data_IF_186714888885
#
_entry.id   IF_186714888885
#
_cell.length_a   1.000
_cell.length_b   1.000
_cell.length_c   1.000
_cell.angle_alpha   90.00
_cell.angle_beta   90.00
_cell.angle_gamma   90.00
#
_symmetry.space_group_name_H-M   'P 1'
#
loop_
_entity.id
_entity.type
_entity.pdbx_description
1 polymer ?
#
# COMPACT_ATOMS: atom_id res chain seq x y z
N UNK A 1 38.99 -49.36 -37.10
CA UNK A 1 38.89 -49.09 -35.83
C UNK A 1 38.83 -47.53 -35.49
N UNK A 2 39.96 -46.66 -36.19
CA UNK A 2 39.69 -45.15 -36.24
C UNK A 2 38.51 -44.52 -36.40
N UNK A 3 37.47 -44.99 -37.37
CA UNK A 3 36.18 -44.37 -37.22
C UNK A 3 35.16 -44.47 -36.47
N UNK A 4 35.65 -45.41 -35.21
CA UNK A 4 34.15 -45.76 -34.17
C UNK A 4 35.21 -45.32 -33.04
N UNK A 5 36.20 -44.47 -33.14
CA UNK A 5 36.70 -43.41 -32.00
C UNK A 5 36.91 -42.45 -32.27
N UNK A 6 35.88 -41.72 -33.52
CA UNK A 6 35.84 -40.51 -33.58
C UNK A 6 34.10 -40.24 -33.20
N UNK A 7 33.51 -41.55 -33.58
CA UNK A 7 32.26 -41.57 -32.76
C UNK A 7 32.11 -41.11 -31.61
N UNK A 8 32.37 -42.08 -30.76
CA UNK A 8 33.02 -42.05 -29.40
C UNK A 8 33.38 -40.81 -28.92
N UNK A 9 34.40 -39.78 -29.71
CA UNK A 9 35.02 -38.86 -29.31
C UNK A 9 33.70 -37.70 -29.46
N UNK A 10 32.87 -37.70 -30.49
CA UNK A 10 31.68 -37.02 -31.23
C UNK A 10 30.43 -37.16 -30.18
N UNK A 11 30.36 -37.97 -29.94
CA UNK A 11 29.04 -38.34 -28.93
C UNK A 11 29.36 -38.35 -27.40
N UNK A 12 30.67 -37.89 -26.79
CA UNK A 12 31.35 -37.12 -25.64
C UNK A 12 31.36 -35.78 -25.27
N UNK A 13 31.80 -35.34 -27.09
CA UNK A 13 31.26 -34.03 -26.88
C UNK A 13 29.78 -33.14 -26.66
N UNK A 14 28.78 -34.14 -26.78
CA UNK A 14 27.94 -33.66 -26.58
C UNK A 14 27.54 -33.27 -24.76
N UNK A 15 27.92 -31.80 -25.05
CA UNK A 15 27.85 -30.90 -23.27
C UNK A 15 26.68 -31.10 -23.24
N UNK A 16 27.14 -32.39 -21.70
CA UNK A 16 25.68 -32.34 -20.97
C UNK A 16 25.56 -31.19 -20.36
N UNK A 17 24.22 -30.51 -20.59
CA UNK A 17 24.01 -29.33 -19.93
C UNK A 17 23.91 -29.43 -18.62
N UNK A 18 24.69 -28.73 -17.65
CA UNK A 18 24.55 -29.17 -16.31
C UNK A 18 23.37 -28.22 -15.41
N UNK A 19 22.37 -28.03 -16.52
CA UNK A 19 21.05 -27.42 -15.91
C UNK A 19 20.09 -28.94 -15.42
N UNK A 20 19.13 -28.24 -14.36
CA UNK A 20 18.63 -29.05 -14.06
C UNK A 20 17.23 -28.62 -14.19
N UNK A 21 16.00 -29.37 -14.80
CA UNK A 21 14.91 -29.23 -14.76
C UNK A 21 13.62 -29.74 -14.62
N UNK A 22 12.94 -29.33 -13.21
CA UNK A 22 12.00 -30.32 -12.79
C UNK A 22 10.83 -29.47 -13.29
N UNK A 23 9.68 -30.43 -14.42
CA UNK A 23 8.63 -30.53 -14.85
C UNK A 23 9.20 -28.99 -15.80
N UNK A 24 10.12 -29.00 -16.38
CA UNK A 24 10.55 -28.09 -17.66
C UNK A 24 11.55 -29.17 -18.20
N UNK A 25 11.34 -29.07 -19.62
CA UNK A 25 11.52 -29.66 -20.78
C UNK A 25 12.93 -29.09 -21.31
N UNK A 26 13.06 -27.67 -21.44
CA UNK A 26 14.26 -26.96 -21.91
C UNK A 26 14.87 -25.91 -20.77
N UNK A 27 15.57 -25.96 -19.70
CA UNK A 27 15.36 -25.15 -18.61
C UNK A 27 16.90 -23.96 -19.34
N UNK A 28 16.57 -22.72 -19.13
CA UNK A 28 17.06 -21.70 -19.16
C UNK A 28 18.18 -21.15 -17.89
N UNK A 29 17.80 -21.86 -17.10
CA UNK A 29 18.46 -21.33 -15.73
C UNK A 29 19.65 -23.28 -15.33
N UNK A 30 20.36 -22.41 -14.30
CA UNK A 30 21.04 -23.77 -14.13
C UNK A 30 19.55 -24.81 -12.64
N UNK A 31 18.85 -24.11 -12.26
CA UNK A 31 17.86 -25.01 -11.60
C UNK A 31 16.62 -23.65 -12.37
N UNK A 32 15.71 -25.20 -12.74
CA UNK A 32 14.18 -24.37 -13.23
C UNK A 32 13.22 -24.91 -13.07
N UNK A 33 12.47 -24.96 -11.88
CA UNK A 33 11.84 -25.43 -11.16
C UNK A 33 10.10 -25.27 -11.92
N UNK A 34 9.40 -26.23 -12.83
CA UNK A 34 7.88 -25.52 -13.38
C UNK A 34 6.52 -26.11 -11.99
N UNK A 35 6.86 -25.82 -11.03
CA UNK A 35 6.37 -25.96 -10.20
C UNK A 35 6.17 -25.34 -8.91
N UNK A 36 6.00 -26.07 -7.49
CA UNK A 36 6.85 -25.17 -6.14
C UNK A 36 7.54 -25.96 -5.44
N UNK A 37 8.74 -25.19 -5.02
CA UNK A 37 9.42 -25.83 -4.26
C UNK A 37 9.81 -25.49 -2.77
N UNK A 38 10.36 -26.62 -2.02
CA UNK A 38 10.49 -26.64 -0.58
C UNK A 38 11.87 -26.85 -0.20
N UNK A 39 12.22 -25.23 0.40
CA UNK A 39 13.91 -25.30 0.63
C UNK A 39 14.30 -25.99 2.21
N UNK A 40 14.70 -26.11 2.64
CA UNK A 40 14.79 -27.11 3.67
C UNK A 40 16.21 -25.96 5.23
N UNK A 41 17.13 -25.06 4.51
CA UNK A 41 17.46 -24.10 5.26
C UNK A 41 17.66 -23.03 4.63
N UNK A 42 18.06 -22.68 3.83
CA UNK A 42 18.04 -20.99 3.80
C UNK A 42 17.97 -20.72 1.86
N UNK A 43 17.30 -19.41 1.70
CA UNK A 43 17.47 -18.93 0.40
C UNK A 43 18.10 -17.23 0.34
N UNK A 44 18.87 -17.32 -0.03
CA UNK A 44 19.58 -16.30 -0.10
C UNK A 44 19.19 -15.22 -1.62
N UNK A 45 18.78 -14.32 -1.87
CA UNK A 45 18.57 -13.78 -3.05
C UNK A 45 19.91 -12.70 -3.15
N UNK A 46 20.74 -12.56 -4.22
CA UNK A 46 22.11 -11.67 -4.22
C UNK A 46 21.13 -10.54 -5.19
N UNK A 47 21.00 -9.44 -4.49
CA UNK A 47 20.02 -8.20 -4.48
C UNK A 47 20.83 -7.97 -5.78
N UNK A 48 22.12 -7.79 -6.05
CA UNK A 48 23.04 -7.09 -6.86
C UNK A 48 22.32 -7.22 -8.78
N UNK A 49 22.16 -8.59 -8.42
CA UNK A 49 21.43 -8.90 -9.81
C UNK A 49 20.21 -8.53 -10.56
N UNK A 50 19.40 -8.61 -9.40
CA UNK A 50 18.05 -8.44 -9.08
C UNK A 50 17.35 -6.74 -9.19
N UNK A 51 18.55 -5.70 -8.71
CA UNK A 51 17.99 -4.25 -8.71
C UNK A 51 17.39 -3.43 -9.76
N UNK A 52 17.15 -4.41 -11.19
CA UNK A 52 17.15 -3.66 -12.25
C UNK A 52 16.39 -4.39 -13.53
N UNK A 53 15.24 -4.85 -12.78
CA UNK A 53 13.59 -4.88 -13.45
C UNK A 53 12.83 -4.17 -13.00
N UNK A 54 12.46 -3.10 -14.72
CA UNK A 54 11.12 -2.36 -14.82
C UNK A 54 9.86 -3.00 -14.25
N UNK A 55 9.55 -4.09 -14.48
CA UNK A 55 8.69 -5.16 -14.52
C UNK A 55 7.84 -5.19 -13.46
N UNK A 56 8.61 -4.85 -12.11
CA UNK A 56 8.03 -5.42 -11.20
C UNK A 56 8.99 -5.65 -9.96
N UNK A 57 8.75 -5.58 -8.56
CA UNK A 57 10.11 -6.12 -7.49
C UNK A 57 9.50 -7.59 -6.94
N UNK A 58 9.96 -8.44 -6.55
CA UNK A 58 10.06 -9.64 -5.85
C UNK A 58 9.54 -9.86 -4.17
N UNK A 59 8.15 -9.53 -3.58
CA UNK A 59 8.53 -10.10 -2.19
C UNK A 59 9.14 -11.24 -2.10
N UNK A 60 9.95 -11.42 -1.16
CA UNK A 60 10.01 -12.87 -0.33
C UNK A 60 9.29 -13.12 0.75
N UNK A 61 7.81 -13.80 1.15
CA UNK A 61 7.45 -13.59 2.22
C UNK A 61 7.71 -15.14 3.27
N UNK A 62 8.06 -15.17 3.95
CA UNK A 62 8.59 -16.05 5.29
C UNK A 62 7.16 -16.91 5.81
N UNK A 63 6.64 -17.80 5.81
CA UNK A 63 5.41 -18.33 7.01
C UNK A 63 5.62 -18.90 8.15
N UNK A 64 5.80 -17.88 9.30
CA UNK A 64 6.26 -18.59 10.24
C UNK A 64 5.81 -19.93 10.78
N UNK A 65 4.95 -20.56 10.15
CA UNK A 65 3.75 -21.62 10.96
C UNK A 65 4.12 -23.16 10.35
N UNK A 66 5.00 -22.98 8.89
CA UNK A 66 4.94 -24.16 8.08
C UNK A 66 6.81 -24.34 8.90
N UNK A 67 6.49 -26.27 8.70
CA UNK A 67 7.77 -26.76 9.21
C UNK A 67 8.71 -27.02 8.39
N UNK A 68 8.25 -26.88 6.80
CA UNK A 68 9.38 -26.23 6.03
C UNK A 68 9.72 -24.73 5.85
N UNK A 69 10.49 -24.57 6.59
CA UNK A 69 10.97 -23.28 6.67
C UNK A 69 11.08 -22.68 5.38
N UNK A 70 10.59 -20.85 5.36
CA UNK A 70 11.31 -19.99 4.66
C UNK A 70 10.58 -19.58 3.69
N UNK A 71 9.51 -19.64 3.30
CA UNK A 71 8.76 -18.93 2.05
C UNK A 71 8.71 -19.79 0.78
N UNK A 72 6.79 -19.64 0.45
CA UNK A 72 6.28 -19.63 -0.90
C UNK A 72 7.07 -17.79 -1.09
N UNK A 73 7.70 -18.41 -2.39
CA UNK A 73 8.79 -17.44 -3.74
C UNK A 73 7.13 -17.24 -4.22
N UNK A 74 6.42 -16.41 -3.55
CA UNK A 74 5.11 -15.62 -4.15
C UNK A 74 5.46 -14.45 -4.93
N UNK A 75 5.71 -15.27 -6.63
CA UNK A 75 5.99 -13.69 -7.19
C UNK A 75 4.41 -12.74 -7.21
N UNK A 76 4.94 -11.98 -6.81
CA UNK A 76 3.52 -10.64 -6.49
C UNK A 76 3.59 -10.02 -8.10
N UNK A 77 3.12 -10.88 -8.67
CA UNK A 77 2.96 -11.08 -10.50
C UNK A 77 1.75 -9.72 -10.64
N UNK A 78 2.34 -8.27 -11.23
CA UNK A 78 1.54 -7.36 -12.01
C UNK A 78 0.19 -6.58 -11.35
N UNK A 79 -0.21 -7.25 -10.61
CA UNK A 79 -1.99 -6.87 -10.46
C UNK A 79 -1.40 -6.43 -8.43
N UNK A 80 -1.13 -6.81 -7.95
CA UNK A 80 -1.34 -6.33 -6.18
C UNK A 80 0.48 -5.37 -5.91
N UNK A 81 0.59 -4.53 -6.39
CA UNK A 81 1.21 -3.71 -5.71
C UNK A 81 1.15 -3.57 -4.16
N UNK A 82 1.99 -3.46 -2.93
CA UNK A 82 1.80 -3.71 -1.63
C UNK A 82 1.64 -2.27 -1.10
N UNK A 83 1.92 -0.97 -2.14
CA UNK A 83 1.36 0.16 -2.47
C UNK A 83 0.88 0.53 -3.57
N UNK A 84 -0.03 1.06 -3.43
CA UNK A 84 -0.45 1.67 -4.32
C UNK A 84 -1.61 3.91 -3.95
N UNK A 85 -0.95 4.50 -5.41
CA UNK A 85 -1.54 5.64 -5.07
C UNK A 85 -2.74 6.23 -6.18
N UNK A 86 -3.68 6.24 -5.30
CA UNK A 86 -5.43 7.20 -6.14
C UNK A 86 -5.09 8.15 -6.09
N UNK A 87 -5.18 9.52 -6.80
CA UNK A 87 -4.89 10.29 -6.66
C UNK A 87 -7.22 11.06 -6.90
N UNK A 88 -7.79 11.88 -6.36
CA UNK A 88 -8.53 12.30 -6.26
C UNK A 88 -8.59 13.25 -6.35
N UNK A 89 -10.12 13.90 -7.69
CA UNK A 89 -10.30 15.45 -7.79
C UNK A 89 -11.94 15.20 -7.35
N UNK A 90 -12.09 16.32 -6.56
CA UNK A 90 -13.87 16.16 -5.92
C UNK A 90 -14.34 17.66 -6.26
N UNK A 91 -15.46 17.70 -7.51
CA UNK A 91 -15.70 19.62 -7.46
C UNK A 91 -16.73 19.20 -6.97
N UNK A 92 -17.54 20.26 -7.19
CA UNK A 92 -18.90 20.75 -6.90
C UNK A 92 -19.78 20.38 -5.26
N UNK A 93 -18.59 20.11 -4.77
CA UNK A 93 -19.10 19.75 -3.26
C UNK A 93 -20.04 20.80 -2.51
N UNK A 94 -21.21 20.30 -1.52
CA UNK A 94 -22.30 21.21 -1.59
C UNK A 94 -21.61 21.69 -0.18
N UNK A 95 -21.68 22.80 0.09
CA UNK A 95 -21.34 23.32 0.99
C UNK A 95 -19.72 23.65 1.68
N UNK A 96 -18.76 23.08 0.67
CA UNK A 96 -17.76 22.56 0.72
C UNK A 96 -17.60 21.56 1.87
N UNK A 97 -18.36 20.97 2.22
CA UNK A 97 -18.79 19.62 3.04
C UNK A 97 -18.58 18.21 2.54
N UNK A 98 -17.82 17.65 2.04
CA UNK A 98 -17.35 16.18 1.95
C UNK A 98 -17.72 15.59 3.11
N UNK A 99 -18.56 15.08 3.65
CA UNK A 99 -19.18 14.41 4.89
C UNK A 99 -19.46 13.14 4.71
N UNK A 100 -19.37 12.38 3.48
CA UNK A 100 -19.32 10.80 3.30
C UNK A 100 -19.35 10.82 1.63
N UNK A 101 -17.78 10.10 1.42
CA UNK A 101 -17.79 9.77 0.10
C UNK A 101 -16.82 8.13 0.29
N UNK A 102 -18.02 7.31 -0.08
CA UNK A 102 -17.29 6.00 -0.38
C UNK A 102 -16.57 5.65 -1.35
N UNK A 103 -15.36 5.53 -1.09
CA UNK A 103 -14.11 5.21 -2.09
C UNK A 103 -14.15 4.28 -2.56
N UNK A 104 -15.10 3.35 -2.52
CA UNK A 104 -15.28 1.50 -2.92
C UNK A 104 -13.83 0.87 -2.84
N UNK A 105 -13.08 1.47 -1.64
CA UNK A 105 -12.25 0.49 -1.45
C UNK A 105 -12.43 -0.47 0.02
N UNK A 106 -12.25 -1.87 -0.50
CA UNK A 106 -12.35 -3.19 0.81
C UNK A 106 -11.71 -2.93 1.95
N UNK A 107 -12.80 -2.60 3.51
CA UNK A 107 -11.94 -2.55 4.63
C UNK A 107 -11.06 -3.86 5.06
N UNK A 108 -11.58 -5.17 4.33
CA UNK A 108 -10.89 -6.34 4.69
C UNK A 108 -9.54 -6.78 4.13
N UNK A 109 -9.26 -5.84 2.80
CA UNK A 109 -8.44 -5.76 2.05
C UNK A 109 -7.20 -5.16 2.18
N UNK A 110 -7.42 -3.56 2.50
CA UNK A 110 -6.75 -2.86 2.80
C UNK A 110 -7.06 -1.83 3.88
N UNK A 111 -5.97 -0.77 3.92
CA UNK A 111 -5.66 -0.27 4.88
C UNK A 111 -5.55 1.38 4.07
N UNK A 112 -6.14 2.28 4.48
CA UNK A 112 -5.76 3.59 3.76
C UNK A 112 -5.31 4.63 4.47
N UNK A 113 -4.39 5.83 3.63
CA UNK A 113 -4.12 7.31 4.14
C UNK A 113 -4.23 8.28 3.03
N UNK A 114 -4.56 9.11 3.88
CA UNK A 114 -4.60 10.40 2.80
C UNK A 114 -3.47 11.39 2.55
N UNK A 115 -3.14 11.91 1.56
CA UNK A 115 -1.98 12.67 1.51
C UNK A 115 -2.39 13.66 0.35
N UNK A 116 -1.48 14.41 0.36
CA UNK A 116 -0.68 15.56 -0.77
C UNK A 116 -2.35 16.46 -1.02
N UNK A 117 -3.28 16.78 -0.17
CA UNK A 117 -4.22 17.29 -0.19
C UNK A 117 -4.16 18.64 -0.21
N UNK A 118 -4.99 19.36 -1.11
CA UNK A 118 -5.31 20.72 -1.30
C UNK A 118 -6.95 21.38 -1.47
N UNK A 119 -7.50 22.50 -1.04
CA UNK A 119 -8.81 22.73 -1.54
C UNK A 119 -8.58 23.86 -2.56
N UNK A 120 -8.68 24.06 -3.57
CA UNK A 120 -8.72 24.56 -4.65
C UNK A 120 -10.04 25.89 -4.96
N UNK A 121 -10.04 27.28 -5.21
CA UNK A 121 -11.32 27.59 -5.11
C UNK A 121 -11.96 28.06 -6.34
N UNK A 122 -13.26 28.14 -6.76
CA UNK A 122 -13.37 27.51 -7.90
C UNK A 122 -13.27 29.45 -8.63
N UNK A 123 -13.74 30.07 -7.93
CA UNK A 123 -13.27 31.61 -8.54
C UNK A 123 -13.06 32.76 -7.28
N UNK A 124 -12.67 33.93 -7.31
CA UNK A 124 -12.83 34.97 -6.39
C UNK A 124 -13.00 34.33 -4.64
N UNK A 125 -12.69 33.23 -4.69
CA UNK A 125 -12.73 32.81 -2.90
C UNK A 125 -11.33 32.71 -2.44
N UNK A 126 -11.07 33.62 -1.41
CA UNK A 126 -10.15 33.88 -0.91
C UNK A 126 -9.98 33.09 1.18
N UNK A 127 -10.62 32.27 1.04
CA UNK A 127 -10.46 31.28 2.20
C UNK A 127 -11.87 30.57 2.19
N UNK A 128 -11.72 29.75 3.60
CA UNK A 128 -12.92 28.67 3.79
C UNK A 128 -13.69 30.18 5.11
N UNK A 129 -14.41 30.58 4.62
CA UNK A 129 -15.23 31.80 4.99
C UNK A 129 -15.74 31.39 6.67
N UNK A 130 -15.15 31.83 7.43
CA UNK A 130 -15.05 32.45 9.14
C UNK A 130 -16.23 33.32 8.19
N UNK A 131 -17.36 33.23 8.91
CA UNK A 131 -18.83 34.24 9.28
C UNK A 131 -18.23 35.31 10.05
N UNK A 132 -17.39 36.64 9.61
CA UNK A 132 -17.07 37.52 10.06
C UNK A 132 -16.87 38.02 11.40
N UNK A 133 -15.52 37.84 12.12
CA UNK A 133 -15.37 38.43 13.73
C UNK A 133 -16.22 38.82 14.33
N UNK A 134 -17.26 38.67 15.46
CA UNK A 134 -18.10 39.47 16.15
C UNK A 134 -16.89 39.71 17.00
N UNK A 135 -16.30 40.84 17.29
CA UNK A 135 -15.06 40.29 18.27
C UNK A 135 -15.25 40.82 19.82
N UNK A 136 -16.48 40.46 20.42
CA UNK A 136 -16.67 40.46 21.57
C UNK A 136 -17.41 39.30 21.98
N UNK A 137 -17.86 38.08 20.90
CA UNK A 137 -18.12 36.76 21.56
C UNK A 137 -16.76 35.49 21.07
N UNK A 138 -16.27 35.65 22.34
CA UNK A 138 -15.57 34.09 22.89
C UNK A 138 -16.15 33.04 22.49
N UNK A 139 -16.02 32.39 21.30
CA UNK A 139 -15.85 31.02 21.47
C UNK A 139 -16.25 30.02 20.20
N UNK A 140 -15.45 29.11 20.14
CA UNK A 140 -15.62 27.96 19.13
C UNK A 140 -15.26 28.16 17.90
N UNK A 141 -13.64 28.89 17.57
CA UNK A 141 -12.93 28.53 16.32
C UNK A 141 -13.44 27.76 15.56
N UNK A 142 -14.55 26.40 15.73
CA UNK A 142 -14.70 25.24 14.90
C UNK A 142 -14.10 24.33 15.19
N UNK A 143 -14.07 22.75 14.34
CA UNK A 143 -12.73 21.98 14.10
C UNK A 143 -13.19 21.82 12.22
N UNK A 144 -11.78 21.39 11.45
CA UNK A 144 -11.94 20.89 10.73
C UNK A 144 -11.42 19.15 10.83
N UNK A 145 -12.33 18.60 9.83
CA UNK A 145 -12.70 17.19 9.50
C UNK A 145 -11.65 16.99 8.21
N UNK A 146 -10.65 16.21 8.55
CA UNK A 146 -9.75 15.44 7.24
C UNK A 146 -9.61 14.07 8.12
N UNK A 147 -10.68 13.19 7.54
CA UNK A 147 -10.34 11.49 7.62
C UNK A 147 -11.16 10.29 6.73
N UNK A 148 -10.34 9.42 7.04
CA UNK A 148 -11.07 8.68 6.19
C UNK A 148 -11.08 7.12 7.53
N UNK A 149 -12.29 6.60 7.27
CA UNK A 149 -13.03 5.77 8.15
C UNK A 149 -13.66 4.76 7.47
N UNK A 150 -14.01 3.03 8.42
CA UNK A 150 -14.65 2.64 7.97
C UNK A 150 -16.04 2.72 7.90
N UNK A 151 -16.83 2.51 7.01
CA UNK A 151 -18.14 2.17 7.05
C UNK A 151 -18.84 0.96 6.23
N UNK A 152 -19.15 -0.10 6.77
CA UNK A 152 -19.73 -0.82 6.33
C UNK A 152 -18.10 -2.33 5.94
N UNK A 153 -18.45 -2.53 4.92
CA UNK A 153 -17.36 -2.93 3.81
C UNK A 153 -16.54 -2.27 3.02
N UNK A 154 -16.20 -0.83 2.90
CA UNK A 154 -15.91 0.21 2.34
C UNK A 154 -15.00 1.01 3.59
N UNK A 155 -14.07 1.48 2.85
CA UNK A 155 -13.26 2.99 3.42
C UNK A 155 -14.07 4.77 2.78
N UNK A 156 -14.70 5.09 3.52
CA UNK A 156 -15.22 6.43 3.29
C UNK A 156 -14.24 7.42 4.15
N UNK A 157 -14.19 8.81 3.11
CA UNK A 157 -13.62 9.91 3.53
C UNK A 157 -14.51 11.38 4.00
N UNK A 158 -14.37 11.39 4.78
CA UNK A 158 -14.53 12.92 5.26
C UNK A 158 -13.67 14.04 5.29
N UNK A 159 -14.15 15.06 4.64
CA UNK A 159 -13.56 16.39 4.48
C UNK A 159 -14.36 17.74 4.96
N UNK A 160 -14.09 17.89 5.84
CA UNK A 160 -15.80 19.29 5.77
C UNK A 160 -15.25 20.19 7.35
N UNK A 161 -15.75 21.14 7.38
CA UNK A 161 -16.06 22.39 8.10
C UNK A 161 -16.82 22.33 8.67
N UNK A 162 -18.24 21.43 9.43
CA UNK A 162 -19.11 21.56 10.00
C UNK A 162 -19.63 23.02 11.15
N UNK A 163 -18.91 23.25 11.54
CA UNK A 163 -18.78 24.51 12.63
C UNK A 163 -18.88 25.69 11.79
N UNK A 164 -18.40 25.79 10.68
CA UNK A 164 -19.00 27.42 10.07
C UNK A 164 -19.80 27.01 8.95
N UNK A 165 -20.21 25.99 8.69
CA UNK A 165 -21.36 25.99 7.83
C UNK A 165 -21.15 26.86 6.83
N UNK A 166 -20.27 26.62 5.26
CA UNK A 166 -20.02 27.57 4.50
C UNK A 166 -21.42 27.83 4.02
N UNK A 167 -22.38 29.11 3.82
CA UNK A 167 -23.66 29.04 3.26
C UNK A 167 -23.43 29.25 1.64
N UNK A 168 -22.24 29.24 1.01
CA UNK A 168 -21.89 29.81 -0.33
C UNK A 168 -22.28 28.40 -0.88
N UNK A 169 -23.62 28.24 -2.05
CA UNK A 169 -23.40 27.19 -2.82
C UNK A 169 -22.83 27.80 -4.25
N UNK A 170 -22.73 28.54 -4.44
CA UNK A 170 -21.99 28.96 -6.00
C UNK A 170 -20.85 29.15 -5.55
N UNK A 171 -19.37 29.34 -5.39
CA UNK A 171 -18.08 29.48 -4.82
C UNK A 171 -17.57 28.16 -4.07
N UNK A 172 -17.78 27.34 -4.86
CA UNK A 172 -17.38 25.74 -4.15
C UNK A 172 -15.51 25.57 -4.25
N UNK A 173 -15.19 25.03 -3.02
CA UNK A 173 -13.50 24.13 -3.40
C UNK A 173 -13.77 23.23 -4.16
N UNK A 174 -12.44 23.02 -4.74
CA UNK A 174 -12.68 22.03 -5.32
C UNK A 174 -11.64 20.68 -4.51
N UNK A 175 -11.55 19.82 -4.29
CA UNK A 175 -9.99 18.99 -3.03
C UNK A 175 -9.83 18.24 -4.19
N UNK A 176 -8.35 18.24 -4.25
CA UNK A 176 -7.42 17.14 -4.68
C UNK A 176 -6.96 16.36 -3.20
N UNK A 177 -6.92 15.43 -3.48
CA UNK A 177 -5.88 14.22 -2.54
C UNK A 177 -5.44 13.12 -3.10
N UNK A 178 -4.23 12.27 -2.80
CA UNK A 178 -3.99 10.88 -3.10
C UNK A 178 -4.91 10.34 -1.91
N UNK A 179 -5.28 8.82 -2.70
CA UNK A 179 -5.58 8.11 -1.25
C UNK A 179 -4.20 6.79 -1.24
N UNK A 180 -3.54 6.53 -0.22
CA UNK A 180 -2.49 5.62 -0.51
C UNK A 180 -2.84 4.59 0.33
N UNK A 181 -3.17 3.61 -0.76
CA UNK A 181 -3.56 2.34 -0.68
C UNK A 181 -2.74 1.11 -0.22
N UNK A 182 -2.65 0.77 1.05
CA UNK A 182 -1.64 -0.44 1.54
C UNK A 182 -2.33 -2.28 1.33
N UNK A 183 -2.00 -2.71 1.24
CA UNK A 183 -2.59 -4.01 0.98
C UNK A 183 -2.36 -4.63 2.57
N UNK A 184 -3.34 -5.35 2.81
CA UNK A 184 -3.07 -5.87 4.39
C UNK A 184 -2.57 -7.02 4.35
N UNK A 185 -2.20 -7.75 3.02
CA UNK A 185 -1.29 -9.07 2.89
C UNK A 185 0.26 -8.75 3.64
N UNK A 186 0.73 -7.64 3.32
CA UNK A 186 1.77 -7.00 3.52
C UNK A 186 2.05 -5.80 4.90
N UNK A 187 1.15 -5.98 6.10
CA UNK A 187 0.56 -5.35 6.98
C UNK A 187 1.00 -6.05 8.74
N UNK A 188 1.21 -5.21 9.35
CA UNK A 188 0.99 -6.24 10.89
C UNK A 188 0.13 -4.95 11.22
N UNK A 189 -0.88 -5.32 12.35
CA UNK A 189 -1.82 -4.74 12.66
C UNK A 189 -0.95 -4.65 14.02
N UNK A 190 -0.91 -4.26 14.91
CA UNK A 190 -0.22 -4.18 16.42
C UNK A 190 -1.75 -4.25 17.46
N UNK A 191 -2.62 -3.82 16.79
CA UNK A 191 -4.15 -3.28 17.20
C UNK A 191 -4.13 -2.06 18.01
N UNK A 192 -5.01 -1.82 18.66
CA UNK A 192 -5.57 -0.03 19.26
C UNK A 192 -4.56 -0.14 20.88
N UNK A 193 -3.70 1.08 20.83
CA UNK A 193 -3.13 1.08 22.54
C UNK A 193 -4.25 2.23 22.92
N UNK A 194 -4.76 1.85 23.63
CA UNK A 194 -5.77 2.97 24.76
C UNK A 194 -5.28 3.42 25.55
N UNK A 195 -4.94 5.05 25.65
CA UNK A 195 -4.34 5.58 26.97
C UNK A 195 -5.22 6.84 27.51
N UNK A 196 -5.20 6.98 28.72
CA UNK A 196 -5.85 8.34 29.34
C UNK A 196 -4.72 9.50 30.08
N UNK A 197 -5.01 10.34 29.64
CA UNK A 197 -4.14 11.33 29.80
C UNK A 197 -5.03 11.82 31.25
N UNK A 198 -5.82 11.60 32.29
CA UNK A 198 -6.48 11.99 33.55
C UNK A 198 -6.58 13.50 33.32
N UNK A 199 -6.68 14.20 32.45
CA UNK A 199 -7.02 15.31 31.92
C UNK A 199 -6.09 16.45 31.74
N UNK A 200 -4.76 15.38 31.99
CA UNK A 200 -3.72 16.13 30.96
C UNK A 200 -3.51 16.41 29.59
N UNK A 201 -2.55 17.62 29.39
CA UNK A 201 -2.72 18.44 27.96
C UNK A 201 -1.38 17.47 27.72
N UNK A 202 -0.27 16.98 28.37
CA UNK A 202 0.81 16.12 28.06
C UNK A 202 0.66 14.63 28.23
N UNK A 203 1.35 13.68 27.54
CA UNK A 203 1.51 12.52 28.40
C UNK A 203 2.22 11.39 27.54
N UNK A 204 2.55 10.77 27.87
CA UNK A 204 3.50 9.65 27.30
C UNK A 204 2.86 8.21 26.74
N UNK A 205 2.58 7.36 25.73
CA UNK A 205 1.80 6.37 25.37
C UNK A 205 2.71 5.31 26.66
N UNK A 206 1.89 3.93 26.83
CA UNK A 206 2.27 3.21 27.86
C UNK A 206 3.51 2.21 27.52
N UNK A 207 3.81 1.89 26.14
CA UNK A 207 5.05 1.31 25.70
C UNK A 207 5.18 1.77 24.08
N UNK A 208 6.46 1.69 23.80
CA UNK A 208 6.72 1.88 21.93
C UNK A 208 6.25 0.48 21.39
N UNK A 209 5.53 0.67 19.67
CA UNK A 209 5.61 -0.07 18.91
C UNK A 209 6.36 -1.28 19.20
N UNK A 210 6.27 -2.73 19.13
CA UNK A 210 6.64 -4.14 19.21
C UNK A 210 6.92 -4.94 17.61
N UNK A 211 8.03 -5.39 17.41
CA UNK A 211 8.01 -5.51 16.10
C UNK A 211 8.41 -4.78 14.90
N UNK A 212 8.95 -3.66 14.78
CA UNK A 212 9.15 -2.93 14.07
C UNK A 212 10.31 -3.49 13.77
#
# INVERSE_FOLDING_TARGET
>A
MTKYILILALLSAARYQAQVGIGVTSPVEKLEVAGSVAIGQLVTIDPTNYVNNPAGFTILGTDPLSSVVGGEVLSVENLYTPLTVQPYSITNIYRDDLNDLNLNIPTDKYFVTIANFEAIPSSGNNGIYSPVANPVTTTNRGHFILRVFESGPNWHLNIAYPTLNTQNTTDRYNYNFDIIIYSKRFYKNLGIVTYDLQGSNSGTAPAAPSGI
#
